data_IF_546558402981
#
_entry.id   IF_546558402981
#
_cell.length_a   1.000
_cell.length_b   1.000
_cell.length_c   1.000
_cell.angle_alpha   90.00
_cell.angle_beta   90.00
_cell.angle_gamma   90.00
#
_symmetry.space_group_name_H-M   'P 1'
#
loop_
_entity.id
_entity.type
_entity.pdbx_description
1 polymer ?
#
# COMPACT_ATOMS: atom_id res chain seq x y z
N UNK A 1 20.06 -3.70 -37.01
CA UNK A 1 20.53 -4.63 -35.37
C UNK A 1 19.66 -3.94 -34.05
N UNK A 2 18.50 -4.48 -34.43
CA UNK A 2 17.36 -4.03 -33.14
C UNK A 2 17.07 -5.35 -32.65
N UNK A 3 17.95 -5.35 -31.43
CA UNK A 3 17.17 -6.17 -29.90
C UNK A 3 16.25 -5.44 -29.22
N UNK A 4 15.18 -5.76 -29.81
CA UNK A 4 14.23 -6.08 -28.15
C UNK A 4 14.84 -5.96 -26.69
N UNK A 5 15.59 -5.42 -26.07
CA UNK A 5 16.10 -5.29 -25.27
C UNK A 5 14.99 -5.73 -24.25
N UNK A 6 14.38 -7.00 -23.89
CA UNK A 6 13.51 -7.78 -22.71
C UNK A 6 14.51 -7.54 -21.93
N UNK A 7 14.11 -6.35 -20.71
CA UNK A 7 14.71 -5.81 -19.97
C UNK A 7 15.10 -6.97 -18.47
N UNK A 8 16.16 -7.62 -18.48
CA UNK A 8 16.18 -8.84 -17.45
C UNK A 8 15.57 -8.28 -15.81
N UNK A 9 14.92 -8.63 -15.58
CA UNK A 9 14.43 -8.32 -14.10
C UNK A 9 15.38 -7.74 -13.16
N UNK A 10 16.85 -7.94 -12.90
CA UNK A 10 17.73 -7.41 -12.68
C UNK A 10 17.87 -5.99 -12.98
N UNK A 11 18.09 -6.00 -14.62
CA UNK A 11 18.23 -4.04 -15.08
C UNK A 11 16.88 -3.44 -14.22
N UNK A 12 15.56 -3.79 -14.52
CA UNK A 12 14.31 -2.94 -13.68
C UNK A 12 14.84 -3.13 -11.89
N UNK A 13 15.18 -3.78 -11.29
CA UNK A 13 15.74 -3.72 -10.03
C UNK A 13 16.43 -2.96 -10.28
N UNK A 14 17.77 -2.91 -10.60
CA UNK A 14 19.14 -1.74 -10.38
C UNK A 14 18.22 -0.57 -10.79
N UNK A 15 17.65 -0.16 -11.71
CA UNK A 15 17.36 1.00 -12.25
C UNK A 15 16.38 1.59 -11.03
N UNK A 16 15.40 0.98 -10.93
CA UNK A 16 14.17 1.24 -9.58
C UNK A 16 15.50 1.65 -8.35
N UNK A 17 16.31 0.92 -7.64
CA UNK A 17 17.18 1.20 -7.01
C UNK A 17 17.62 2.36 -6.74
N UNK A 18 18.23 2.68 -7.93
CA UNK A 18 19.16 3.93 -8.60
C UNK A 18 18.32 5.15 -8.40
N UNK A 19 17.42 5.26 -9.42
CA UNK A 19 16.19 5.75 -9.11
C UNK A 19 15.44 6.47 -7.61
N UNK A 20 15.27 5.76 -6.56
CA UNK A 20 14.73 6.58 -5.47
C UNK A 20 15.60 7.35 -4.65
N UNK A 21 14.30 8.63 -4.78
CA UNK A 21 14.63 9.73 -4.31
C UNK A 21 15.49 9.79 -2.10
N UNK A 22 14.67 8.93 -1.84
CA UNK A 22 15.15 8.78 -0.44
C UNK A 22 16.05 7.81 -0.28
N UNK A 23 16.75 8.23 1.06
CA UNK A 23 18.20 8.15 1.30
C UNK A 23 17.94 6.69 2.32
N UNK A 24 16.95 6.37 2.66
CA UNK A 24 16.58 5.35 3.79
C UNK A 24 16.24 3.82 2.97
N UNK A 25 15.23 4.85 2.18
CA UNK A 25 14.52 3.56 1.14
C UNK A 25 15.87 2.77 0.33
N UNK A 26 16.43 3.66 0.07
CA UNK A 26 17.75 3.90 -1.33
C UNK A 26 18.90 2.08 -0.10
N UNK A 27 18.78 2.47 1.12
CA UNK A 27 19.82 1.72 1.97
C UNK A 27 19.44 0.51 2.28
N UNK A 28 17.86 0.77 2.81
CA UNK A 28 17.53 -0.72 2.71
C UNK A 28 17.16 -1.70 1.33
N UNK A 29 16.72 -1.22 0.26
CA UNK A 29 16.80 -2.03 -0.82
C UNK A 29 18.25 -2.45 -1.49
N UNK A 30 19.63 -1.55 -1.28
CA UNK A 30 20.45 -2.01 -0.83
C UNK A 30 20.69 -3.62 0.08
N UNK A 31 20.63 -3.06 1.13
CA UNK A 31 20.69 -4.22 2.89
C UNK A 31 19.67 -5.41 2.21
N UNK A 32 18.64 -5.65 1.63
CA UNK A 32 17.49 -6.59 1.60
C UNK A 32 17.87 -7.27 0.13
N UNK A 33 18.33 -6.69 -1.12
CA UNK A 33 18.92 -7.56 -2.44
C UNK A 33 18.08 -8.06 -2.72
N UNK A 34 16.63 -7.60 -3.38
CA UNK A 34 15.57 -7.71 -3.88
C UNK A 34 15.78 -8.46 -5.30
N UNK A 35 15.49 -9.43 -5.15
CA UNK A 35 16.03 -9.97 -6.65
C UNK A 35 14.74 -9.80 -7.65
N UNK A 36 13.55 -9.24 -7.64
CA UNK A 36 12.54 -8.91 -8.10
C UNK A 36 11.94 -7.57 -8.01
N UNK A 37 11.37 -6.92 -8.92
CA UNK A 37 10.72 -5.46 -9.16
C UNK A 37 9.77 -5.23 -8.41
N UNK A 38 9.09 -6.09 -7.70
CA UNK A 38 7.77 -6.64 -7.47
C UNK A 38 8.12 -6.29 -5.56
N UNK A 39 9.02 -7.08 -5.33
CA UNK A 39 9.82 -7.19 -3.95
C UNK A 39 10.46 -6.13 -3.72
N UNK A 40 11.06 -5.36 -4.46
CA UNK A 40 11.66 -3.65 -4.66
C UNK A 40 10.63 -2.77 -4.22
N UNK A 41 9.70 -2.66 -4.81
CA UNK A 41 8.70 -1.41 -4.67
C UNK A 41 7.79 -2.18 -3.56
N UNK A 42 7.47 -3.53 -2.75
CA UNK A 42 6.84 -3.64 -1.25
C UNK A 42 7.44 -3.40 -0.31
N UNK A 43 9.44 -3.66 -0.61
CA UNK A 43 10.14 -2.66 0.24
C UNK A 43 10.34 -1.70 0.40
N UNK A 44 10.35 -0.88 -0.48
CA UNK A 44 9.97 0.46 -0.49
C UNK A 44 8.67 1.22 0.03
N UNK A 45 7.23 0.61 -0.29
CA UNK A 45 6.19 0.98 0.26
C UNK A 45 6.50 0.29 1.73
N UNK A 46 6.69 -0.52 2.26
CA UNK A 46 7.01 -1.11 3.76
C UNK A 46 7.86 -0.03 4.20
N UNK A 47 9.05 0.27 3.69
CA UNK A 47 10.06 0.93 4.55
C UNK A 47 9.04 2.93 4.66
N UNK A 48 8.25 3.27 3.58
CA UNK A 48 7.44 4.81 3.87
C UNK A 48 6.34 4.36 4.53
N UNK A 49 5.75 3.36 4.43
CA UNK A 49 4.66 2.82 5.16
C UNK A 49 5.16 2.93 6.41
N UNK A 50 6.41 2.25 7.19
CA UNK A 50 6.94 2.08 8.41
C UNK A 50 7.15 3.63 8.83
N UNK A 51 7.71 4.77 8.23
CA UNK A 51 8.04 6.25 7.91
C UNK A 51 6.72 6.83 8.99
N UNK A 52 5.25 6.18 7.92
CA UNK A 52 3.68 6.89 8.02
C UNK A 52 3.13 6.08 9.34
N UNK A 53 3.52 4.58 9.54
CA UNK A 53 2.82 3.89 10.39
C UNK A 53 2.94 4.02 11.96
N UNK A 54 4.04 4.48 11.75
CA UNK A 54 4.16 5.49 13.56
C UNK A 54 3.21 6.60 13.94
N UNK A 55 2.75 6.78 12.35
CA UNK A 55 1.62 7.80 12.84
C UNK A 55 0.21 7.14 12.00
N UNK A 56 0.37 5.55 11.69
CA UNK A 56 -0.99 5.32 10.69
C UNK A 56 -1.86 3.84 11.27
N UNK A 57 -1.76 4.18 13.02
CA UNK A 57 -2.49 3.26 12.60
C UNK A 57 -3.96 3.58 12.59
N UNK A 58 -4.68 3.46 10.73
CA UNK A 58 -5.84 4.13 10.77
C UNK A 58 -6.33 3.36 9.13
N UNK A 59 -5.70 2.24 9.26
CA UNK A 59 -6.67 1.22 7.87
C UNK A 59 -7.31 -0.02 8.78
N UNK A 60 -8.25 0.64 10.14
CA UNK A 60 -9.05 0.00 10.54
C UNK A 60 -10.27 -0.80 8.99
N UNK A 61 -9.87 -1.71 8.43
CA UNK A 61 -10.89 -2.72 8.62
C UNK A 61 -12.26 -2.03 9.58
N UNK A 62 -13.17 -1.13 8.73
CA UNK A 62 -14.23 -1.82 9.15
C UNK A 62 -14.90 -2.38 7.84
N UNK A 63 -14.95 -4.09 8.45
CA UNK A 63 -15.45 -5.14 8.62
C UNK A 63 -17.06 -4.42 8.36
N UNK A 64 -18.18 -5.12 7.99
CA UNK A 64 -19.09 -4.65 7.59
C UNK A 64 -19.95 -5.36 8.38
N UNK A 65 -20.63 -5.03 8.97
CA UNK A 65 -22.32 -5.62 9.54
C UNK A 65 -22.43 -5.69 11.02
N UNK A 66 -22.79 -4.99 11.90
CA UNK A 66 -24.01 -5.44 12.39
C UNK A 66 -25.29 -4.45 13.00
N UNK A 67 -26.41 -4.25 13.22
CA UNK A 67 -27.61 -3.83 13.67
C UNK A 67 -27.72 -2.95 15.10
N UNK A 68 -27.88 -1.62 14.10
CA UNK A 68 -28.31 -0.74 15.28
C UNK A 68 -29.79 0.18 14.78
N UNK A 69 -30.86 -0.31 15.75
CA UNK A 69 -32.50 0.31 15.08
C UNK A 69 -32.37 1.52 15.46
N UNK A 70 -32.84 2.28 14.28
CA UNK A 70 -33.47 3.30 14.43
C UNK A 70 -34.81 3.85 13.60
N UNK A 71 -34.81 2.92 12.23
CA UNK A 71 -35.88 3.24 11.67
C UNK A 71 -37.22 2.75 11.35
N UNK A 72 -38.12 1.98 12.96
CA UNK A 72 -39.33 1.72 13.41
C UNK A 72 -39.60 2.63 13.98
N UNK A 73 -39.24 3.22 14.86
CA UNK A 73 -39.92 4.20 15.80
C UNK A 73 -40.66 5.47 15.05
N UNK A 74 -39.86 5.89 13.84
CA UNK A 74 -39.87 7.13 12.93
C UNK A 74 -41.51 6.53 11.93
N UNK A 75 -41.23 5.14 11.62
CA UNK A 75 -42.94 4.93 11.19
C UNK A 75 -43.93 4.63 11.90
N UNK A 76 -44.43 4.70 12.92
CA UNK A 76 -45.33 4.54 14.02
C UNK A 76 -45.70 6.39 14.16
N UNK A 77 -44.67 6.96 14.23
CA UNK A 77 -45.08 8.46 13.79
C UNK A 77 -46.50 9.03 12.71
N UNK A 78 -45.87 8.54 11.43
CA UNK A 78 -46.26 8.87 10.21
C UNK A 78 -47.57 8.27 10.24
N UNK A 79 -48.20 7.21 10.59
CA UNK A 79 -49.50 6.43 10.58
C UNK A 79 -50.48 7.19 11.20
N UNK A 80 -49.87 7.58 12.51
CA UNK A 80 -50.79 8.18 13.62
C UNK A 80 -51.53 9.77 13.35
N UNK A 81 -51.05 10.07 12.53
CA UNK A 81 -51.17 11.65 12.33
C UNK A 81 -52.13 11.73 10.91
#
# INVERSE_FOLDING_TARGET
LGRRAGKSESELVARFICGVASKEVHRELRLREPTTLVKARQLAENVAELETEVGGSRQRTTENADAGNDNLAQVVETLTR
#
